data_IF_497288944428
#
_entry.id   IF_497288944428
#
_cell.length_a   1.000
_cell.length_b   1.000
_cell.length_c   1.000
_cell.angle_alpha   90.00
_cell.angle_beta   90.00
_cell.angle_gamma   90.00
#
_symmetry.space_group_name_H-M   'P 1'
#
loop_
_entity.id
_entity.type
_entity.pdbx_description
1 polymer ?
#
# COMPACT_ATOMS: atom_id res chain seq x y z
N UNK A 1 -4.70 -5.68 12.88
CA UNK A 1 -4.64 -6.48 11.86
C UNK A 1 -6.32 -6.80 12.44
N UNK A 2 -7.37 -6.89 11.39
CA UNK A 2 -8.98 -7.36 11.88
C UNK A 2 -9.47 -8.02 10.55
N UNK A 3 -10.70 -8.73 11.03
CA UNK A 3 -11.41 -9.79 9.68
C UNK A 3 -12.81 -8.92 9.69
N UNK A 4 -12.99 -8.30 8.62
CA UNK A 4 -14.59 -7.74 8.30
C UNK A 4 -15.65 -9.23 8.24
N UNK A 5 -14.94 -9.82 7.81
CA UNK A 5 -16.37 -11.18 7.64
C UNK A 5 -15.72 -12.32 8.13
N UNK A 6 -15.44 -12.85 9.48
CA UNK A 6 -15.03 -14.00 10.17
C UNK A 6 -13.91 -13.66 11.07
N UNK A 7 -13.44 -15.16 11.65
CA UNK A 7 -13.15 -15.09 13.28
C UNK A 7 -11.02 -14.84 12.40
N UNK A 8 -10.41 -14.35 13.70
CA UNK A 8 -9.08 -14.39 13.04
C UNK A 8 -8.47 -15.67 13.08
N UNK A 9 -7.88 -16.00 11.91
CA UNK A 9 -6.77 -17.13 11.53
C UNK A 9 -6.18 -17.55 12.80
N UNK A 10 -6.25 -18.89 13.40
CA UNK A 10 -5.33 -18.93 14.60
C UNK A 10 -4.46 -20.57 14.25
N UNK A 11 -4.76 -20.60 13.10
CA UNK A 11 -3.88 -21.97 12.20
C UNK A 11 -4.00 -21.56 10.64
N UNK A 12 -2.61 -21.85 9.98
CA UNK A 12 -2.18 -21.47 8.36
C UNK A 12 -2.45 -20.02 8.52
N UNK A 13 -1.72 -19.42 9.10
CA UNK A 13 -1.47 -17.96 9.15
C UNK A 13 -0.76 -17.72 8.00
N UNK A 14 -0.86 -16.53 7.28
CA UNK A 14 0.51 -15.84 6.11
C UNK A 14 1.34 -15.96 7.17
N UNK A 15 3.47 -16.41 6.41
CA UNK A 15 4.12 -16.46 7.38
C UNK A 15 4.10 -14.95 8.11
N UNK A 16 4.39 -13.88 7.18
CA UNK A 16 4.42 -12.28 7.45
C UNK A 16 3.48 -12.32 8.68
N UNK A 17 2.42 -12.57 8.43
CA UNK A 17 1.43 -12.37 9.81
C UNK A 17 1.80 -13.18 11.47
N UNK A 18 2.48 -14.17 10.93
CA UNK A 18 2.54 -15.34 12.16
C UNK A 18 4.41 -14.56 12.69
N UNK A 19 5.01 -14.19 11.84
CA UNK A 19 6.35 -13.28 12.37
C UNK A 19 5.64 -12.18 12.97
N UNK A 20 4.82 -11.23 12.67
CA UNK A 20 4.41 -10.13 13.25
C UNK A 20 3.72 -10.29 14.51
N UNK A 21 2.62 -11.51 14.69
CA UNK A 21 2.58 -12.28 15.93
C UNK A 21 3.19 -12.29 17.27
N UNK A 22 4.33 -12.85 16.47
CA UNK A 22 5.72 -13.75 17.14
C UNK A 22 6.25 -12.26 18.29
N UNK A 23 6.56 -11.25 17.19
CA UNK A 23 7.12 -10.24 17.91
C UNK A 23 6.13 -9.92 18.76
N UNK A 24 5.02 -9.33 18.58
CA UNK A 24 4.47 -8.71 19.27
C UNK A 24 4.32 -9.78 21.13
N UNK A 25 4.21 -11.08 20.62
CA UNK A 25 4.33 -11.78 22.14
C UNK A 25 5.21 -12.12 22.84
N UNK A 26 6.59 -11.65 21.96
CA UNK A 26 7.59 -11.57 22.41
C UNK A 26 7.89 -10.01 23.61
N UNK A 27 7.81 -9.34 22.97
CA UNK A 27 7.26 -7.58 23.80
C UNK A 27 5.98 -7.97 24.30
N UNK A 28 5.28 -8.47 24.46
CA UNK A 28 4.28 -8.73 25.79
C UNK A 28 4.52 -9.06 26.82
N UNK A 29 5.48 -10.63 26.65
CA UNK A 29 6.32 -11.15 27.53
C UNK A 29 7.13 -10.43 28.37
N UNK A 30 7.90 -9.84 27.72
CA UNK A 30 8.86 -9.04 28.36
C UNK A 30 8.63 -7.60 29.17
N UNK A 31 7.33 -7.21 28.34
CA UNK A 31 6.52 -5.97 29.79
C UNK A 31 6.17 -6.67 30.45
N UNK A 32 4.97 -7.88 30.80
CA UNK A 32 4.90 -8.76 31.71
C UNK A 32 6.02 -9.15 32.95
N UNK A 33 6.89 -9.57 32.14
CA UNK A 33 8.43 -10.02 33.33
C UNK A 33 9.01 -8.37 34.08
N UNK A 34 8.52 -6.98 33.05
CA UNK A 34 9.63 -6.11 33.88
C UNK A 34 8.14 -5.83 34.75
N UNK A 35 6.82 -6.18 34.90
CA UNK A 35 5.82 -5.06 35.21
C UNK A 35 5.73 -3.96 35.06
N UNK A 36 5.61 -4.00 33.28
CA UNK A 36 5.74 -2.35 32.96
C UNK A 36 4.11 -2.53 33.31
N UNK A 37 3.94 -0.60 33.87
CA UNK A 37 2.61 -0.34 33.64
C UNK A 37 2.15 0.87 32.59
N UNK A 38 1.07 0.81 31.83
CA UNK A 38 1.14 2.05 31.08
C UNK A 38 0.84 3.28 31.59
N UNK A 39 1.45 4.49 31.34
CA UNK A 39 1.27 5.99 31.40
C UNK A 39 -0.20 6.06 31.58
N UNK A 40 -0.50 7.07 32.76
CA UNK A 40 -1.92 7.47 32.75
C UNK A 40 -2.39 7.94 31.95
N UNK A 41 -1.58 9.14 30.68
CA UNK A 41 -2.18 9.47 30.10
C UNK A 41 -2.58 8.24 28.44
N UNK A 42 -2.13 7.25 28.30
CA UNK A 42 -2.01 5.87 27.54
C UNK A 42 -3.29 5.33 28.01
N UNK A 43 -3.63 5.45 29.19
CA UNK A 43 -5.03 5.02 30.02
C UNK A 43 -6.25 5.75 29.74
N UNK A 44 -6.07 7.26 29.84
CA UNK A 44 -6.99 7.74 29.18
C UNK A 44 -7.09 8.21 27.79
N UNK A 45 -6.06 8.04 26.88
CA UNK A 45 -6.47 7.64 25.67
C UNK A 45 -7.23 6.87 25.68
N UNK A 46 -6.98 5.18 25.79
CA UNK A 46 -7.62 3.81 25.78
C UNK A 46 -9.05 4.45 26.20
N UNK A 47 -9.41 5.24 27.16
CA UNK A 47 -10.90 5.59 27.83
C UNK A 47 -11.69 6.13 26.54
N UNK A 48 -10.73 7.16 26.32
CA UNK A 48 -11.00 7.97 25.13
C UNK A 48 -11.86 7.64 23.82
N UNK A 49 -10.62 6.72 23.50
CA UNK A 49 -11.27 5.55 22.07
C UNK A 49 -12.13 4.94 22.62
N UNK A 50 -12.56 3.99 23.52
CA UNK A 50 -13.66 3.42 23.69
C UNK A 50 -14.65 3.64 23.57
N UNK A 51 -15.21 5.19 24.69
CA UNK A 51 -15.85 6.59 24.33
C UNK A 51 -16.41 6.93 22.50
N UNK A 52 -15.50 7.37 22.41
CA UNK A 52 -15.16 7.57 20.89
C UNK A 52 -15.89 6.32 19.68
N UNK A 53 -15.33 4.87 19.81
CA UNK A 53 -15.47 3.75 19.66
C UNK A 53 -17.31 3.50 19.60
N UNK A 54 -17.87 3.69 20.83
CA UNK A 54 -19.18 3.92 21.65
C UNK A 54 -20.31 4.73 21.20
N UNK A 55 -19.72 5.81 20.66
CA UNK A 55 -20.22 7.31 19.62
C UNK A 55 -20.36 6.76 17.78
N UNK A 56 -19.61 6.25 17.88
CA UNK A 56 -19.65 5.78 16.13
C UNK A 56 -20.15 4.47 15.48
N UNK A 57 -21.68 4.05 16.36
CA UNK A 57 -22.67 3.87 15.51
C UNK A 57 -23.09 4.68 14.60
N UNK A 58 -22.99 5.88 13.90
CA UNK A 58 -22.74 5.97 12.54
C UNK A 58 -22.02 5.27 11.02
N UNK A 59 -22.87 4.77 10.71
CA UNK A 59 -22.48 4.19 9.08
C UNK A 59 -20.72 4.49 9.23
N UNK A 60 -20.21 3.09 9.04
CA UNK A 60 -18.74 3.31 8.82
C UNK A 60 -18.80 3.52 7.10
N UNK A 61 -18.94 5.02 6.92
CA UNK A 61 -18.80 5.35 5.65
C UNK A 61 -17.60 5.49 5.10
N UNK A 62 -17.23 4.32 4.35
CA UNK A 62 -15.78 4.60 2.85
C UNK A 62 -15.27 5.95 2.86
N UNK A 63 -14.71 6.62 3.05
CA UNK A 63 -14.53 8.06 3.09
C UNK A 63 -14.00 7.91 1.47
N UNK A 64 -13.15 7.20 0.48
CA UNK A 64 -12.79 7.02 -0.28
C UNK A 64 -13.01 5.50 -1.25
N UNK A 65 -13.68 5.23 -2.29
CA UNK A 65 -14.23 4.25 -2.77
C UNK A 65 -12.81 3.61 -4.24
N UNK A 66 -11.76 3.37 -3.56
CA UNK A 66 -10.53 3.03 -3.87
C UNK A 66 -10.50 1.28 -4.07
N UNK A 67 -9.57 1.00 -5.48
CA UNK A 67 -9.82 -0.74 -6.07
C UNK A 67 -9.23 -1.30 -4.86
N UNK A 68 -9.76 -2.62 -5.04
CA UNK A 68 -9.63 -3.85 -4.31
C UNK A 68 -8.11 -4.37 -4.68
N UNK A 69 -6.93 -3.92 -5.03
CA UNK A 69 -6.19 -4.53 -5.75
C UNK A 69 -5.18 -5.50 -4.47
N UNK A 70 -4.30 -6.48 -5.18
CA UNK A 70 -3.45 -7.07 -4.08
C UNK A 70 -2.17 -7.28 -4.92
N UNK A 71 -1.78 -8.10 -4.44
CA UNK A 71 0.35 -8.15 -5.00
C UNK A 71 0.07 -9.27 -6.26
N UNK A 72 -0.55 -10.39 -5.74
CA UNK A 72 -0.34 -11.66 -6.97
C UNK A 72 -1.04 -11.30 -8.55
N UNK A 73 -1.08 -12.22 -8.68
CA UNK A 73 -2.12 -12.68 -10.17
C UNK A 73 -3.77 -12.23 -10.22
N UNK A 74 -4.47 -11.26 -10.96
CA UNK A 74 -3.48 -10.87 -12.20
C UNK A 74 -2.23 -9.79 -12.22
N UNK A 75 -2.65 -9.38 -11.29
CA UNK A 75 -1.08 -8.11 -10.81
C UNK A 75 -0.16 -8.16 -11.17
N UNK A 76 0.58 -9.04 -10.78
CA UNK A 76 1.78 -9.33 -10.86
C UNK A 76 1.90 -10.73 -12.23
N UNK A 77 1.59 -10.27 -13.37
CA UNK A 77 1.67 -10.79 -14.48
C UNK A 77 2.17 -10.40 -15.38
N UNK A 78 2.97 -9.11 -15.11
CA UNK A 78 4.06 -8.34 -15.57
C UNK A 78 5.29 -8.22 -15.22
N UNK A 79 5.25 -8.90 -13.61
CA UNK A 79 6.51 -8.79 -13.16
C UNK A 79 7.21 -9.75 -13.30
N UNK A 80 8.43 -9.69 -13.03
CA UNK A 80 9.49 -11.05 -13.60
C UNK A 80 9.31 -11.95 -12.56
N UNK A 81 10.15 -13.25 -13.50
CA UNK A 81 10.07 -14.76 -12.75
C UNK A 81 11.35 -14.93 -11.75
N UNK A 82 11.04 -15.12 -10.62
CA UNK A 82 12.24 -15.17 -9.81
C UNK A 82 11.97 -16.63 -8.85
N UNK A 83 13.15 -17.43 -8.96
CA UNK A 83 13.16 -18.84 -8.40
C UNK A 83 11.70 -19.84 -9.45
N UNK A 84 11.61 -19.26 -10.60
CA UNK A 84 10.21 -20.64 -11.24
C UNK A 84 9.13 -19.74 -10.92
N UNK A 85 8.96 -18.84 -9.77
CA UNK A 85 7.65 -18.06 -9.86
C UNK A 85 7.49 -16.72 -10.01
N UNK A 86 6.24 -16.29 -10.08
CA UNK A 86 6.25 -14.52 -10.88
C UNK A 86 6.37 -13.65 -9.01
N UNK A 87 7.07 -13.03 -9.51
CA UNK A 87 7.48 -12.18 -8.04
C UNK A 87 6.51 -11.00 -7.89
N UNK A 88 6.09 -11.30 -6.45
CA UNK A 88 4.96 -10.23 -5.87
C UNK A 88 5.28 -8.69 -6.44
N UNK A 89 3.90 -8.28 -6.61
CA UNK A 89 4.22 -6.58 -7.28
C UNK A 89 5.01 -5.62 -6.51
N UNK A 90 4.76 -5.76 -4.94
CA UNK A 90 5.41 -5.18 -3.76
C UNK A 90 4.52 -4.47 -3.21
N UNK A 91 4.36 -4.32 -2.07
CA UNK A 91 3.55 -3.03 -1.43
C UNK A 91 3.33 -1.73 -2.18
N UNK A 92 4.37 -1.17 -2.24
CA UNK A 92 4.52 0.48 -2.29
C UNK A 92 4.24 0.43 -3.47
N UNK A 93 4.29 -0.92 -5.08
CA UNK A 93 3.79 -0.45 -6.43
C UNK A 93 2.40 -0.57 -6.01
N UNK A 94 1.77 -1.31 -5.23
CA UNK A 94 0.64 -1.66 -5.48
C UNK A 94 -0.35 -0.75 -4.88
N UNK A 95 0.37 0.44 -3.79
CA UNK A 95 -0.33 1.24 -3.18
C UNK A 95 -0.13 2.40 -4.65
N UNK A 96 0.88 2.97 -4.88
CA UNK A 96 0.75 4.03 -5.96
C UNK A 96 -0.07 3.54 -7.26
N UNK A 97 -0.35 2.13 -7.65
CA UNK A 97 -1.12 1.75 -9.13
C UNK A 97 -2.96 1.78 -8.03
N UNK A 98 -3.07 1.93 -7.02
CA UNK A 98 -4.33 1.80 -6.54
C UNK A 98 -4.87 3.46 -6.39
N UNK A 99 -3.85 4.26 -6.16
CA UNK A 99 -4.09 6.05 -6.05
C UNK A 99 -4.04 6.36 -7.71
N UNK A 100 -3.38 5.79 -8.42
CA UNK A 100 -3.23 6.17 -9.73
C UNK A 100 -4.25 5.77 -10.61
N UNK A 101 -4.71 4.51 -10.16
CA UNK A 101 -6.86 4.23 -10.37
C UNK A 101 -7.43 5.04 -9.93
N UNK A 102 -7.35 5.39 -8.72
CA UNK A 102 -8.48 6.91 -8.12
C UNK A 102 -8.56 7.66 -9.13
N UNK A 103 -7.23 8.24 -9.05
CA UNK A 103 -7.01 9.51 -10.17
C UNK A 103 -7.48 9.11 -11.44
N UNK A 104 -7.57 7.75 -12.30
CA UNK A 104 -7.18 7.78 -13.63
C UNK A 104 -6.25 8.67 -14.59
N UNK A 105 -5.27 8.85 -13.39
CA UNK A 105 -3.86 10.04 -13.78
C UNK A 105 -2.74 8.94 -13.89
N UNK A 106 -1.53 9.72 -14.94
CA UNK A 106 -1.97 10.17 -16.30
C UNK A 106 -2.55 9.31 -17.23
N UNK A 107 -2.48 9.91 -18.35
CA UNK A 107 -3.49 8.91 -19.73
C UNK A 107 -1.97 7.94 -19.93
N UNK A 108 -1.29 8.78 -20.15
CA UNK A 108 0.58 8.37 -19.94
C UNK A 108 1.63 9.42 -19.57
N UNK A 109 2.45 8.38 -19.06
CA UNK A 109 3.63 9.11 -18.59
C UNK A 109 4.36 9.46 -19.68
N UNK A 110 5.85 10.08 -19.25
CA UNK A 110 6.66 10.70 -20.09
C UNK A 110 8.41 9.39 -19.90
N UNK A 111 8.43 9.49 -21.31
CA UNK A 111 10.06 9.03 -21.32
C UNK A 111 9.79 7.14 -21.29
N UNK A 112 11.03 6.96 -20.23
CA UNK A 112 11.41 5.67 -19.63
C UNK A 112 12.39 6.17 -18.32
N UNK A 113 12.30 4.73 -17.35
CA UNK A 113 13.60 4.68 -16.38
C UNK A 113 13.67 2.93 -16.65
N UNK A 114 14.83 2.78 -16.07
CA UNK A 114 16.05 1.95 -16.12
C UNK A 114 16.63 2.12 -14.70
N UNK A 115 16.61 0.43 -14.05
CA UNK A 115 17.64 0.38 -12.61
C UNK A 115 18.18 -0.67 -12.90
N UNK A 116 18.39 -1.26 -12.10
CA UNK A 116 19.50 -2.75 -11.42
C UNK A 116 18.58 -3.24 -10.35
N UNK A 117 18.15 -4.45 -10.81
CA UNK A 117 17.73 -5.01 -9.48
C UNK A 117 18.56 -6.34 -9.28
N UNK A 118 19.31 -5.98 -8.44
CA UNK A 118 20.50 -6.93 -8.32
C UNK A 118 21.41 -7.01 -9.60
N UNK A 119 21.62 -8.43 -10.40
CA UNK A 119 22.37 -7.85 -11.44
C UNK A 119 21.58 -7.67 -12.92
N UNK A 120 20.48 -7.57 -12.50
CA UNK A 120 18.81 -7.64 -13.57
C UNK A 120 18.79 -6.23 -14.33
N UNK A 121 19.16 -5.79 -15.25
CA UNK A 121 18.31 -4.65 -15.48
C UNK A 121 17.03 -4.50 -15.96
N UNK A 122 16.01 -3.80 -15.16
CA UNK A 122 14.62 -3.43 -14.77
C UNK A 122 14.34 -2.05 -15.71
N UNK A 123 13.15 -2.15 -16.89
CA UNK A 123 12.98 -0.90 -17.90
C UNK A 123 11.70 -0.71 -18.11
N UNK A 124 11.10 0.29 -18.15
CA UNK A 124 9.45 0.65 -18.41
C UNK A 124 9.41 1.98 -19.40
N UNK A 125 9.04 1.78 -20.54
CA UNK A 125 8.45 3.08 -21.00
C UNK A 125 7.24 3.26 -20.55
N UNK A 126 6.80 4.61 -20.05
CA UNK A 126 5.98 5.36 -19.72
C UNK A 126 5.05 5.99 -20.53
N UNK A 127 5.25 5.66 -21.97
CA UNK A 127 4.65 6.75 -23.45
C UNK A 127 3.18 5.71 -23.22
N UNK A 128 3.35 4.77 -22.43
CA UNK A 128 2.32 3.48 -22.86
C UNK A 128 1.01 4.21 -22.40
N UNK A 129 -0.06 4.29 -23.20
CA UNK A 129 -1.14 4.73 -22.79
C UNK A 129 -1.87 4.01 -21.68
N UNK A 130 -2.46 4.02 -20.69
CA UNK A 130 -3.18 3.42 -19.63
C UNK A 130 -4.59 3.08 -19.86
N UNK A 131 -5.16 1.93 -19.94
CA UNK A 131 -6.68 1.58 -19.85
C UNK A 131 -7.38 1.71 -19.06
N UNK A 132 -7.29 3.10 -18.52
CA UNK A 132 -8.08 3.14 -17.14
C UNK A 132 -9.61 2.57 -17.06
N UNK A 133 -9.88 2.63 -18.31
CA UNK A 133 -11.91 2.24 -18.31
C UNK A 133 -11.87 -0.20 -18.09
N UNK A 134 -10.69 -0.06 -18.67
CA UNK A 134 -9.96 -2.04 -18.73
C UNK A 134 -9.93 -1.95 -17.11
N UNK A 135 -8.90 -1.25 -16.36
CA UNK A 135 -9.09 -1.52 -14.68
C UNK A 135 -10.24 -1.82 -14.24
N UNK A 136 -10.56 -2.74 -13.62
CA UNK A 136 -11.70 -3.37 -12.96
C UNK A 136 -11.19 -2.72 -11.01
N UNK A 137 -12.09 -2.29 -10.44
CA UNK A 137 -11.74 -2.20 -9.42
C UNK A 137 -11.89 -3.52 -8.10
N UNK A 138 -12.36 -4.56 -8.37
CA UNK A 138 -11.93 -5.84 -8.15
C UNK A 138 -11.76 -6.95 -9.24
N UNK A 139 -10.94 -7.65 -8.60
CA UNK A 139 -10.48 -8.75 -9.42
C UNK A 139 -11.33 -10.22 -8.95
N UNK A 140 -12.16 -10.26 -7.82
CA UNK A 140 -12.16 -11.52 -7.15
C UNK A 140 -13.41 -12.08 -7.91
N UNK A 141 -13.70 -11.75 -9.18
CA UNK A 141 -14.61 -12.45 -10.23
C UNK A 141 -13.99 -12.69 -11.53
N UNK A 142 -14.94 -13.03 -12.48
CA UNK A 142 -14.47 -12.78 -14.19
C UNK A 142 -13.98 -11.35 -14.47
N UNK A 143 -12.89 -11.95 -15.25
CA UNK A 143 -12.19 -10.97 -15.89
C UNK A 143 -11.49 -11.59 -17.19
N UNK A 144 -11.25 -10.37 -18.44
CA UNK A 144 -10.38 -10.82 -19.91
C UNK A 144 -9.03 -10.75 -19.64
N UNK A 145 -8.70 -11.21 -20.40
CA UNK A 145 -7.26 -10.98 -20.68
C UNK A 145 -6.62 -9.89 -20.74
N UNK A 146 -7.25 -8.61 -21.62
CA UNK A 146 -7.41 -7.18 -21.44
C UNK A 146 -7.42 -6.37 -20.12
N UNK A 147 -8.07 -6.60 -19.49
CA UNK A 147 -8.15 -6.14 -18.28
C UNK A 147 -7.11 -6.38 -17.42
N UNK A 148 -6.62 -7.69 -17.22
CA UNK A 148 -5.74 -8.67 -16.76
C UNK A 148 -4.38 -7.45 -16.99
N UNK A 149 -4.31 -7.71 -18.26
CA UNK A 149 -2.77 -6.63 -19.03
C UNK A 149 -3.11 -5.16 -18.63
N UNK A 150 -3.90 -4.87 -18.49
CA UNK A 150 -3.87 -3.18 -17.94
C UNK A 150 -3.74 -3.28 -16.67
N UNK A 151 -4.47 -3.68 -15.95
CA UNK A 151 -3.46 -3.90 -15.04
C UNK A 151 -2.23 -4.42 -14.28
N UNK A 152 -1.77 -5.03 -15.05
CA UNK A 152 -0.50 -5.57 -14.70
C UNK A 152 0.38 -4.61 -15.60
N UNK A 153 -0.04 -3.86 -16.43
CA UNK A 153 0.88 -2.88 -17.31
C UNK A 153 1.25 -1.41 -16.18
N UNK A 154 0.34 -1.34 -15.49
CA UNK A 154 0.16 -0.19 -14.64
C UNK A 154 1.07 -0.83 -13.17
N UNK A 155 0.83 -1.66 -12.80
CA UNK A 155 1.89 -3.24 -10.86
C UNK A 155 3.24 -2.55 -11.81
N UNK A 156 3.25 -2.98 -13.00
CA UNK A 156 4.77 -2.92 -13.22
C UNK A 156 5.24 -1.62 -13.60
N UNK A 157 4.98 -0.97 -14.29
CA UNK A 157 5.50 0.61 -14.18
C UNK A 157 5.58 1.54 -12.98
N UNK A 158 4.31 0.86 -11.55
CA UNK A 158 4.94 1.57 -10.10
C UNK A 158 5.98 0.71 -9.50
N UNK A 159 6.27 -0.51 -10.02
CA UNK A 159 7.45 -1.59 -9.59
C UNK A 159 8.62 -0.79 -10.41
N UNK A 160 8.52 -0.41 -11.31
CA UNK A 160 9.88 0.49 -11.95
C UNK A 160 9.74 1.73 -11.72
N UNK A 161 9.17 2.52 -11.34
CA UNK A 161 9.17 3.74 -10.71
C UNK A 161 9.52 3.68 -9.13
N UNK A 162 9.41 2.49 -8.32
CA UNK A 162 9.69 2.79 -7.12
C UNK A 162 10.92 1.76 -7.23
N UNK A 163 11.80 1.52 -8.42
CA UNK A 163 13.11 0.73 -8.82
C UNK A 163 12.94 -0.90 -7.58
N UNK A 164 11.52 -1.75 -7.50
CA UNK A 164 11.27 -2.17 -6.76
C UNK A 164 12.61 -3.34 -6.53
N UNK A 165 12.66 -3.73 -5.38
CA UNK A 165 13.40 -5.40 -5.23
C UNK A 165 12.62 -6.49 -5.24
N UNK A 166 12.76 -7.30 -6.25
CA UNK A 166 11.53 -8.53 -6.41
C UNK A 166 12.52 -9.42 -5.72
N UNK A 167 11.14 -10.17 -5.31
CA UNK A 167 11.25 -11.43 -4.40
C UNK A 167 10.80 -12.35 -4.74
N UNK A 168 10.45 -13.71 -4.84
CA UNK A 168 9.60 -15.24 -5.08
C UNK A 168 8.37 -14.77 -4.13
N UNK A 169 8.82 -14.49 -2.63
CA UNK A 169 7.93 -14.41 -1.73
C UNK A 169 7.57 -13.07 -1.74
N UNK A 170 8.10 -11.89 -1.70
CA UNK A 170 8.08 -10.85 -0.99
C UNK A 170 8.42 -9.30 -1.80
N UNK A 171 8.40 -8.97 -2.20
CA UNK A 171 9.11 -7.25 -2.83
C UNK A 171 9.39 -6.39 -1.98
N UNK A 172 10.19 -5.51 -2.52
CA UNK A 172 10.27 -3.98 -1.16
C UNK A 172 11.02 -2.96 -1.99
N UNK A 173 10.32 -1.47 -1.52
CA UNK A 173 11.19 -0.47 -2.70
C UNK A 173 11.02 0.35 -1.19
N UNK A 174 11.86 1.71 -1.31
CA UNK A 174 11.83 2.69 -0.69
C UNK A 174 10.85 3.96 -1.26
N UNK A 175 9.64 4.48 -0.32
CA UNK A 175 8.78 5.60 -1.35
C UNK A 175 9.22 6.63 -1.32
N UNK A 176 10.52 7.16 -1.18
CA UNK A 176 11.05 8.45 -1.63
C UNK A 176 11.76 8.28 -3.15
N UNK A 177 11.78 6.82 -3.61
CA UNK A 177 12.10 6.87 -4.89
C UNK A 177 10.99 6.95 -5.80
N UNK A 178 9.84 6.47 -5.32
CA UNK A 178 8.63 6.12 -6.10
C UNK A 178 8.18 7.73 -5.87
N UNK A 179 7.91 8.49 -5.05
CA UNK A 179 7.49 9.99 -5.16
C UNK A 179 8.33 10.76 -6.25
N UNK A 180 9.86 10.94 -6.40
CA UNK A 180 10.94 11.43 -7.19
C UNK A 180 10.74 10.77 -8.77
N UNK A 181 10.09 9.91 -9.14
CA UNK A 181 9.59 8.88 -10.45
C UNK A 181 8.24 9.42 -10.57
N UNK A 182 7.58 9.03 -9.72
CA UNK A 182 6.09 10.15 -9.82
C UNK A 182 5.93 11.55 -10.16
N UNK A 183 6.60 12.11 -9.94
CA UNK A 183 7.19 13.81 -10.04
C UNK A 183 7.74 13.66 -11.41
N UNK A 184 8.70 13.29 -11.97
CA UNK A 184 9.52 13.06 -12.88
C UNK A 184 8.77 12.55 -14.40
N UNK A 185 8.08 11.35 -14.25
CA UNK A 185 7.71 10.58 -15.14
C UNK A 185 6.07 10.57 -15.16
N UNK A 186 5.07 10.74 -14.25
CA UNK A 186 3.55 10.22 -14.47
C UNK A 186 3.31 11.86 -13.96
N UNK A 187 3.83 12.72 -14.54
CA UNK A 187 2.61 14.01 -14.29
C UNK A 187 2.48 14.46 -12.70
N UNK A 188 3.01 14.37 -11.96
CA UNK A 188 2.32 14.34 -10.73
C UNK A 188 2.84 15.99 -10.19
N UNK A 189 2.70 16.35 -9.37
CA UNK A 189 2.46 17.77 -8.69
C UNK A 189 4.55 17.41 -8.17
N UNK A 190 5.30 18.79 -8.38
CA UNK A 190 6.34 18.87 -8.04
C UNK A 190 6.50 19.19 -6.17
N UNK A 191 4.96 19.06 -5.91
CA UNK A 191 5.07 19.84 -4.44
C UNK A 191 4.87 18.35 -3.78
N UNK A 192 4.35 17.52 -3.93
CA UNK A 192 4.41 15.96 -3.10
C UNK A 192 5.66 15.81 -2.34
N UNK A 193 5.26 15.31 -1.38
CA UNK A 193 6.09 14.63 -0.71
C UNK A 193 6.17 13.81 0.78
N UNK A 194 6.92 13.05 0.79
CA UNK A 194 6.90 12.30 1.95
C UNK A 194 6.83 13.02 3.76
N UNK A 195 5.68 12.45 4.33
CA UNK A 195 5.85 13.47 5.78
C UNK A 195 5.54 12.21 6.83
N UNK A 196 6.60 12.23 8.14
CA UNK A 196 6.26 11.18 8.92
C UNK A 196 6.24 11.75 10.09
N UNK A 197 5.36 10.68 10.82
CA UNK A 197 4.39 10.71 12.13
C UNK A 197 4.86 11.51 12.94
N UNK A 198 6.60 10.92 13.09
CA UNK A 198 7.16 11.62 14.37
C UNK A 198 7.38 13.00 14.11
N UNK A 199 6.95 14.20 13.36
CA UNK A 199 7.26 15.39 12.96
C UNK A 199 6.14 16.00 13.81
N UNK A 200 5.28 15.07 13.93
CA UNK A 200 3.71 15.96 14.37
C UNK A 200 3.16 15.44 15.67
N UNK A 201 2.71 16.20 16.46
CA UNK A 201 1.22 15.25 17.56
C UNK A 201 0.68 14.82 17.27
N UNK A 202 -0.16 14.15 18.06
CA UNK A 202 -1.34 13.41 17.51
C UNK A 202 -2.81 14.56 16.76
N UNK A 203 -2.93 15.19 17.65
CA UNK A 203 -4.42 15.91 16.81
C UNK A 203 -3.64 16.80 15.39
N UNK A 204 -2.60 17.31 15.33
CA UNK A 204 -2.13 17.54 13.86
C UNK A 204 -2.26 16.65 12.95
N UNK A 205 -1.50 15.61 13.17
CA UNK A 205 -0.95 14.25 12.59
C UNK A 205 -2.58 13.97 12.05
N UNK A 206 -3.34 14.05 12.87
CA UNK A 206 -5.21 13.04 12.82
C UNK A 206 -5.33 14.43 11.48
N UNK A 207 -5.53 15.21 11.81
CA UNK A 207 -6.19 16.88 11.20
C UNK A 207 -5.66 16.97 9.75
N UNK A 208 -4.04 16.02 9.45
CA UNK A 208 -3.21 16.03 8.24
C UNK A 208 -4.01 15.31 6.91
N UNK A 209 -4.21 13.99 8.02
CA UNK A 209 -4.86 13.13 7.36
C UNK A 209 -6.20 13.39 6.90
N UNK A 210 -6.82 13.70 7.64
CA UNK A 210 -8.20 13.84 7.87
C UNK A 210 -8.41 14.76 6.49
N UNK A 211 -7.77 15.93 6.79
CA UNK A 211 -7.75 17.22 5.70
C UNK A 211 -7.64 16.35 4.40
N UNK A 212 -6.89 15.87 3.81
CA UNK A 212 -6.36 14.68 2.52
C UNK A 212 -7.65 14.01 2.23
N UNK A 213 -8.10 13.09 3.07
CA UNK A 213 -9.01 12.30 2.69
C UNK A 213 -10.58 13.38 2.73
N UNK A 214 -10.82 14.21 3.35
CA UNK A 214 -11.54 15.09 2.95
C UNK A 214 -11.66 16.08 1.24
N UNK A 215 -10.82 15.93 1.11
CA UNK A 215 -10.39 16.93 0.02
C UNK A 215 -9.98 15.75 -1.31
N UNK A 216 -10.24 14.55 -0.74
CA UNK A 216 -10.64 13.06 -2.17
C UNK A 216 -9.04 13.46 -2.28
N UNK A 217 -8.47 13.16 -1.70
CA UNK A 217 -7.08 12.86 -1.99
C UNK A 217 -6.36 11.66 -1.14
N UNK A 218 -5.85 10.57 -2.04
CA UNK A 218 -5.72 9.24 -1.23
C UNK A 218 -4.19 9.18 -0.58
N UNK A 219 -4.54 8.45 0.43
CA UNK A 219 -2.76 8.94 1.20
C UNK A 219 -1.82 7.72 1.08
N UNK A 220 -1.12 6.80 0.48
CA UNK A 220 0.30 6.17 0.71
C UNK A 220 0.25 6.72 1.84
N UNK A 221 0.17 5.41 3.06
CA UNK A 221 0.55 5.17 4.54
C UNK A 221 1.66 4.15 4.19
N UNK A 222 2.75 3.85 4.81
CA UNK A 222 3.15 2.99 4.90
C UNK A 222 3.95 3.18 6.88
N UNK A 223 4.59 2.25 7.50
CA UNK A 223 4.90 1.86 8.66
C UNK A 223 5.92 0.76 8.87
#
# INVERSE_FOLDING_TARGET
AYSRNGNFPVEERPVNLDLWMKHYRIELNKARELNATSEVEILDTWDNITVLAKRQTAEEKRLLETALWNQAKPFNNKCPSISGSKAMTGCVATAAAIIMKYHQWPDSGEGEHSYKDGFTNRKANFETPYQWDKMLNDYNGDYTTEEASAVATLMWHCGVLAEMSYGAYSSGAVTATLIENLMKHMKYNKGMQEIYREWYDMPTWNKVLRDELNDERPILYGG
#
